data_IF_552562964792
#
_entry.id   IF_552562964792
#
_cell.length_a   1.000
_cell.length_b   1.000
_cell.length_c   1.000
_cell.angle_alpha   90.00
_cell.angle_beta   90.00
_cell.angle_gamma   90.00
#
_symmetry.space_group_name_H-M   'P 1'
#
loop_
_entity.id
_entity.type
_entity.pdbx_description
1 polymer ?
#
# COMPACT_ATOMS: atom_id res chain seq x y z
N UNK A 1 18.10 10.80 13.42
CA UNK A 1 17.48 10.96 12.17
C UNK A 1 17.39 10.18 10.97
N UNK A 2 16.34 9.48 10.60
CA UNK A 2 17.00 8.53 9.31
C UNK A 2 16.42 8.78 8.20
N UNK A 3 17.36 9.33 7.18
CA UNK A 3 16.93 9.75 5.92
C UNK A 3 16.23 8.96 5.12
N UNK A 4 14.78 9.24 4.72
CA UNK A 4 14.23 8.09 3.79
C UNK A 4 14.95 8.21 2.49
N UNK A 5 15.41 7.64 2.01
CA UNK A 5 16.32 7.23 0.90
C UNK A 5 15.36 7.06 0.00
N UNK A 6 15.01 8.12 -0.99
CA UNK A 6 14.42 7.92 -2.54
C UNK A 6 14.49 6.57 -2.82
N UNK A 7 13.48 5.59 -3.19
CA UNK A 7 13.25 4.87 -3.83
C UNK A 7 12.55 3.66 -4.15
N UNK A 8 12.52 2.29 -4.82
CA UNK A 8 11.06 2.06 -5.79
C UNK A 8 10.13 1.83 -4.01
N UNK A 9 9.46 1.91 -4.57
CA UNK A 9 8.38 1.66 -3.78
C UNK A 9 7.21 0.96 -3.90
N UNK A 10 6.99 -0.20 -3.12
CA UNK A 10 5.59 -1.17 -3.95
C UNK A 10 4.72 -0.80 -2.54
N UNK A 11 2.87 -0.49 -3.87
CA UNK A 11 2.14 -0.57 -2.49
C UNK A 11 0.87 -1.49 -3.22
N UNK A 12 0.90 -2.37 -2.31
CA UNK A 12 -0.44 -3.54 -1.86
C UNK A 12 -1.09 -3.68 -1.19
N UNK A 13 -2.74 -3.62 -1.62
CA UNK A 13 -3.80 -3.55 -0.69
C UNK A 13 -4.46 -5.15 -1.17
N UNK A 14 -4.39 -5.94 0.26
CA UNK A 14 -5.19 -7.07 0.18
C UNK A 14 -6.38 -7.61 1.24
N UNK A 15 -7.17 -8.14 0.63
CA UNK A 15 -8.31 -8.61 2.11
C UNK A 15 -7.70 -9.84 3.19
N UNK A 16 -8.68 -9.90 4.26
CA UNK A 16 -8.10 -11.31 4.66
C UNK A 16 -8.01 -12.22 4.54
N UNK A 17 -8.61 -12.31 3.71
CA UNK A 17 -8.43 -13.91 2.57
C UNK A 17 -7.46 -14.10 1.38
N UNK A 18 -6.57 -12.83 1.30
CA UNK A 18 -5.19 -12.67 0.99
C UNK A 18 -5.17 -12.09 -0.32
N UNK A 19 -6.71 -12.04 -1.36
CA UNK A 19 -6.81 -11.40 -2.51
C UNK A 19 -6.44 -9.81 -2.75
N UNK A 20 -5.02 -9.86 -3.34
CA UNK A 20 -4.94 -8.35 -4.48
C UNK A 20 -5.82 -8.14 -4.92
N UNK A 21 -6.49 -6.49 -3.99
CA UNK A 21 -7.26 -5.94 -4.65
C UNK A 21 -6.55 -4.91 -5.37
N UNK A 22 -4.96 -4.47 -4.83
CA UNK A 22 -4.44 -2.65 -5.88
C UNK A 22 -3.35 -3.41 -5.29
N UNK A 23 -2.84 -3.02 -6.82
CA UNK A 23 -0.69 -3.25 -6.94
C UNK A 23 -0.11 -2.11 -7.62
N UNK A 24 0.77 -1.40 -7.05
CA UNK A 24 1.15 -0.69 -7.64
C UNK A 24 3.01 -0.48 -7.10
N UNK A 25 3.48 0.10 -8.24
CA UNK A 25 5.03 0.32 -7.86
C UNK A 25 4.93 1.74 -8.35
N UNK A 26 5.85 2.85 -7.45
CA UNK A 26 6.39 4.12 -7.73
C UNK A 26 7.76 3.68 -7.82
N UNK A 27 8.02 4.50 -8.87
CA UNK A 27 9.86 4.10 -9.08
C UNK A 27 10.32 5.51 -8.15
N UNK A 28 9.68 6.63 -8.02
CA UNK A 28 10.27 7.58 -7.17
C UNK A 28 9.43 8.09 -6.27
N UNK A 29 9.57 7.66 -4.81
CA UNK A 29 8.95 8.17 -3.82
C UNK A 29 9.50 8.91 -2.86
N UNK A 30 8.61 10.23 -2.94
CA UNK A 30 9.50 11.51 -1.84
C UNK A 30 9.35 11.31 -0.36
N UNK A 31 8.36 10.47 0.04
CA UNK A 31 7.48 10.25 1.20
C UNK A 31 6.21 10.99 1.35
N UNK A 32 5.57 11.79 0.25
CA UNK A 32 4.68 11.76 0.78
C UNK A 32 3.54 11.12 -0.67
N UNK A 33 2.38 10.39 -0.66
CA UNK A 33 1.56 9.80 -1.66
C UNK A 33 0.23 10.17 -0.97
N UNK A 34 -0.54 10.91 -2.07
CA UNK A 34 -2.18 11.11 -2.01
C UNK A 34 -2.78 10.16 -3.43
N UNK A 35 -3.03 8.93 -3.27
CA UNK A 35 -3.37 8.47 -4.48
C UNK A 35 -5.23 8.30 -4.41
N UNK A 36 -5.72 8.31 -5.06
CA UNK A 36 -6.83 7.89 -4.85
C UNK A 36 -7.09 6.38 -5.40
N UNK A 37 -7.89 5.44 -4.85
CA UNK A 37 -7.27 3.95 -4.83
C UNK A 37 -8.99 3.38 -5.17
N UNK A 38 -9.41 3.25 -6.22
CA UNK A 38 -10.47 2.68 -6.69
C UNK A 38 -10.29 0.90 -6.74
N UNK A 39 -11.12 0.48 -5.73
CA UNK A 39 -10.92 -1.20 -5.44
C UNK A 39 -12.57 -1.62 -6.30
N UNK A 40 -11.84 -2.29 -7.09
CA UNK A 40 -12.65 -3.14 -8.16
C UNK A 40 -13.28 -4.23 -7.25
N UNK A 41 -14.80 -3.99 -6.95
CA UNK A 41 -15.78 -5.10 -6.80
C UNK A 41 -15.44 -5.92 -4.98
N UNK A 42 -14.99 -4.60 -4.25
CA UNK A 42 -14.76 -5.28 -3.03
C UNK A 42 -15.41 -3.94 -1.96
N UNK A 43 -16.44 -3.54 -1.90
CA UNK A 43 -17.09 -2.29 -0.63
C UNK A 43 -16.95 -2.37 0.39
N UNK A 44 -16.77 -2.97 1.03
CA UNK A 44 -17.21 -3.26 2.44
C UNK A 44 -16.20 -4.58 3.10
N UNK A 45 -15.17 -4.02 3.99
CA UNK A 45 -14.20 -5.27 4.74
C UNK A 45 -13.31 -4.58 5.54
N UNK A 46 -12.14 -5.66 5.35
CA UNK A 46 -11.33 -5.20 6.03
C UNK A 46 -9.84 -5.47 5.40
N UNK A 47 -8.92 -5.20 5.14
CA UNK A 47 -7.64 -5.05 4.28
C UNK A 47 -6.33 -4.56 5.42
N UNK A 48 -5.41 -4.73 4.26
CA UNK A 48 -4.25 -4.93 4.92
C UNK A 48 -3.35 -3.65 3.22
N UNK A 49 -2.88 -2.87 3.79
CA UNK A 49 -1.75 -2.11 2.59
C UNK A 49 -0.74 -2.34 3.52
N UNK A 50 0.27 -2.76 2.46
CA UNK A 50 1.32 -2.81 2.45
C UNK A 50 1.83 -2.06 1.68
N UNK A 51 3.60 -1.58 2.41
CA UNK A 51 4.38 -0.30 1.79
C UNK A 51 5.30 -0.94 1.95
N UNK A 52 6.43 -1.79 0.63
CA UNK A 52 7.88 -1.96 1.24
C UNK A 52 8.32 -1.21 0.26
N UNK A 53 9.58 -0.95 0.56
CA UNK A 53 10.74 -0.12 0.06
C UNK A 53 11.64 0.19 0.81
N UNK A 54 13.37 -0.45 0.14
CA UNK A 54 14.25 -1.06 0.31
C UNK A 54 14.73 -2.34 1.26
N UNK A 55 13.82 -2.86 1.07
CA UNK A 55 13.64 -4.39 2.03
C UNK A 55 12.76 -4.14 3.18
N UNK A 56 11.92 -3.07 3.40
CA UNK A 56 11.49 -3.01 4.87
C UNK A 56 9.85 -2.99 4.00
N UNK A 57 9.10 -3.81 5.15
CA UNK A 57 7.34 -3.93 4.64
C UNK A 57 6.73 -2.97 5.82
N UNK A 58 6.17 -2.22 5.77
CA UNK A 58 5.37 -1.41 6.62
C UNK A 58 3.97 -1.93 6.40
N UNK A 59 3.37 -2.27 7.39
CA UNK A 59 1.66 -2.71 6.90
C UNK A 59 0.73 -2.37 8.09
N UNK A 60 -0.23 -1.96 7.33
CA UNK A 60 -1.26 -0.98 8.11
C UNK A 60 -2.59 -1.77 7.66
N UNK A 61 -3.85 -1.80 9.03
CA UNK A 61 -4.99 -2.76 8.98
C UNK A 61 -5.77 -1.24 8.47
N UNK A 62 -6.39 -1.36 7.50
CA UNK A 62 -8.13 -0.34 7.12
C UNK A 62 -9.05 -0.88 7.58
N UNK A 63 -10.19 -0.70 7.91
CA UNK A 63 -11.59 -0.88 7.78
C UNK A 63 -12.44 -0.42 7.03
N UNK A 64 -13.15 -0.18 5.82
CA UNK A 64 -13.75 0.10 5.04
C UNK A 64 -16.15 -0.55 5.54
N UNK A 65 -16.22 0.93 5.51
CA UNK A 65 -17.49 0.41 6.41
C UNK A 65 -18.62 1.03 5.28
#
# INVERSE_FOLDING_TARGET
>A
EGQLTAGPTSIRIMDLAGKVVYNTQLNEFDGHLNLPVELQETLKGEYIVSIMQGGRIFSHKIVLR
#
